data_IF_568901620548
#
_entry.id   IF_568901620548
#
_cell.length_a   1.000
_cell.length_b   1.000
_cell.length_c   1.000
_cell.angle_alpha   90.00
_cell.angle_beta   90.00
_cell.angle_gamma   90.00
#
_symmetry.space_group_name_H-M   'P 1'
#
loop_
_entity.id
_entity.type
_entity.pdbx_description
1 polymer ?
#
# COMPACT_ATOMS: atom_id res chain seq x y z
N UNK A 1 -1.37 -6.08 -3.51
CA UNK A 1 -0.78 -7.63 -3.57
C UNK A 1 -2.01 -8.41 -3.98
N UNK A 2 -1.86 -8.83 -4.90
CA UNK A 2 -2.63 -10.63 -4.85
C UNK A 2 -1.47 -11.96 -4.38
N UNK A 3 -2.02 -12.38 -3.36
CA UNK A 3 -0.74 -13.59 -2.78
C UNK A 3 -1.54 -14.35 -2.95
N UNK A 4 -1.13 -15.65 -3.51
CA UNK A 4 -1.76 -17.79 -3.99
C UNK A 4 -1.78 -18.06 -2.82
N UNK A 5 -2.42 -18.91 -2.90
CA UNK A 5 -3.06 -19.71 -1.88
C UNK A 5 -3.57 -20.89 -2.61
N UNK A 6 -3.47 -22.58 -2.14
CA UNK A 6 -4.09 -23.67 -3.18
C UNK A 6 -4.99 -24.29 -2.34
N UNK A 7 -5.52 -24.07 -1.30
CA UNK A 7 -7.00 -24.78 -0.30
C UNK A 7 -8.09 -24.19 -0.23
N UNK A 8 -8.77 -23.24 -0.87
CA UNK A 8 -9.62 -22.78 -1.38
C UNK A 8 -10.36 -22.46 -2.42
N UNK A 9 -11.23 -23.63 -3.00
CA UNK A 9 -12.02 -23.11 -4.26
C UNK A 9 -13.46 -22.62 -3.87
N UNK A 10 -13.23 -21.19 -4.10
CA UNK A 10 -14.78 -20.62 -4.26
C UNK A 10 -14.70 -19.19 -4.18
N UNK A 11 -14.65 -18.30 -3.53
CA UNK A 11 -14.94 -16.80 -3.11
C UNK A 11 -13.38 -16.45 -3.26
N UNK A 12 -12.38 -17.21 -3.06
CA UNK A 12 -11.01 -16.78 -2.83
C UNK A 12 -10.20 -17.16 -4.32
N UNK A 13 -11.13 -17.68 -5.61
CA UNK A 13 -10.49 -17.87 -6.57
C UNK A 13 -10.48 -16.40 -7.35
N UNK A 14 -9.56 -16.19 -8.23
CA UNK A 14 -9.63 -14.88 -8.36
C UNK A 14 -9.93 -15.07 -10.05
N UNK A 15 -9.51 -14.39 -11.02
CA UNK A 15 -9.83 -14.24 -12.50
C UNK A 15 -8.96 -15.42 -13.14
N UNK A 16 -8.11 -16.23 -12.81
CA UNK A 16 -6.76 -17.02 -13.06
C UNK A 16 -7.70 -18.63 -12.34
N UNK A 17 -8.35 -18.65 -11.53
CA UNK A 17 -8.89 -19.83 -10.89
C UNK A 17 -7.88 -20.10 -9.75
N UNK A 18 -6.82 -19.71 -9.39
CA UNK A 18 -6.08 -19.86 -8.08
C UNK A 18 -6.51 -18.90 -6.99
N UNK A 19 -6.88 -19.58 -5.76
CA UNK A 19 -7.30 -18.92 -4.33
C UNK A 19 -6.00 -18.05 -3.98
N UNK A 20 -6.49 -16.39 -3.58
CA UNK A 20 -5.44 -15.50 -3.48
C UNK A 20 -6.33 -14.85 -2.23
N UNK A 21 -5.31 -14.32 -1.86
CA UNK A 21 -5.76 -13.13 -0.21
C UNK A 21 -4.94 -12.08 -0.67
N UNK A 22 -5.32 -10.78 -0.31
CA UNK A 22 -5.34 -9.18 -1.24
C UNK A 22 -4.37 -9.14 0.64
N UNK A 23 -3.52 -8.25 -0.09
CA UNK A 23 -2.32 -7.35 0.91
C UNK A 23 -2.90 -6.31 0.20
N UNK A 24 -3.19 -4.92 0.93
CA UNK A 24 -3.83 -3.46 0.69
C UNK A 24 -2.82 -2.80 1.85
N UNK A 25 -1.77 -1.71 1.50
CA UNK A 25 -0.61 -1.45 1.94
C UNK A 25 -0.58 0.32 1.67
N UNK A 26 -0.33 1.23 2.37
CA UNK A 26 0.07 2.76 2.28
C UNK A 26 1.69 2.24 2.66
N UNK A 27 2.45 2.89 1.88
CA UNK A 27 3.98 3.25 1.87
C UNK A 27 4.53 4.11 1.37
N UNK A 28 5.39 5.08 1.95
CA UNK A 28 6.22 6.20 1.48
C UNK A 28 7.26 5.86 0.71
N UNK A 29 7.86 6.85 0.31
CA UNK A 29 8.68 6.91 -1.05
C UNK A 29 9.73 6.27 -0.80
N UNK A 30 10.34 6.17 0.41
CA UNK A 30 11.54 5.09 1.14
C UNK A 30 11.30 3.69 1.50
N UNK A 31 9.91 2.88 0.94
CA UNK A 31 9.38 1.96 1.04
C UNK A 31 9.12 1.57 2.61
N UNK A 32 8.68 2.29 3.38
CA UNK A 32 8.28 2.45 5.04
C UNK A 32 7.42 2.08 4.82
N UNK A 33 6.67 0.97 5.14
CA UNK A 33 5.29 0.48 5.25
C UNK A 33 4.36 1.22 6.45
N UNK A 34 3.23 2.17 6.41
CA UNK A 34 2.40 3.06 7.71
C UNK A 34 0.87 2.30 8.07
N UNK A 35 0.41 1.56 6.63
CA UNK A 35 -0.68 0.77 6.95
C UNK A 35 -0.46 -0.50 5.78
N UNK A 36 -1.10 -1.27 6.74
CA UNK A 36 -0.97 -2.81 5.88
C UNK A 36 -2.66 -3.37 6.71
N UNK A 37 -3.18 -4.10 5.66
CA UNK A 37 -4.66 -4.84 5.22
C UNK A 37 -4.47 -6.03 4.70
N UNK A 38 -4.57 -7.39 5.41
CA UNK A 38 -4.14 -8.88 5.03
C UNK A 38 -5.76 -9.19 5.31
N UNK A 39 -6.08 -10.23 4.49
CA UNK A 39 -6.77 -11.43 4.16
C UNK A 39 -8.02 -11.10 3.46
N UNK A 40 -8.44 -10.48 2.73
CA UNK A 40 -9.92 -10.45 1.68
C UNK A 40 -9.24 -11.04 0.61
N UNK A 41 -10.70 -11.54 0.33
CA UNK A 41 -10.59 -12.65 -0.95
C UNK A 41 -10.28 -12.13 -2.34
N UNK A 42 -9.27 -12.49 -3.13
CA UNK A 42 -8.57 -11.78 -4.42
C UNK A 42 -9.55 -11.84 -5.42
N UNK A 43 -10.56 -12.06 -4.94
CA UNK A 43 -11.99 -11.76 -6.03
C UNK A 43 -12.45 -10.37 -5.75
N UNK A 44 -12.00 -9.68 -4.79
CA UNK A 44 -12.64 -8.51 -4.11
C UNK A 44 -11.74 -7.71 -5.29
N UNK A 45 -12.17 -6.74 -5.67
CA UNK A 45 -11.76 -5.23 -6.47
C UNK A 45 -11.15 -4.18 -5.15
N UNK A 46 -10.32 -3.57 -5.87
CA UNK A 46 -9.44 -2.16 -5.12
C UNK A 46 -10.80 -1.60 -4.47
N UNK A 47 -11.72 -0.97 -5.01
CA UNK A 47 -13.23 -0.23 -4.49
C UNK A 47 -13.65 -1.07 -2.63
N UNK A 48 -13.84 -2.73 -3.38
CA UNK A 48 -14.99 -3.30 -1.87
C UNK A 48 -13.44 -3.91 -0.91
N UNK A 49 -11.92 -3.74 -1.24
CA UNK A 49 -11.01 -3.73 -0.08
C UNK A 49 -11.03 -2.99 0.39
N UNK A 50 -10.63 -1.15 0.04
CA UNK A 50 -11.04 -0.10 0.56
C UNK A 50 -12.45 0.32 1.59
N UNK A 51 -12.95 -0.20 0.95
CA UNK A 51 -14.59 -0.02 1.54
C UNK A 51 -14.31 -0.99 3.31
N UNK A 52 -13.66 -2.30 3.38
CA UNK A 52 -13.76 -2.81 4.20
C UNK A 52 -12.27 -2.34 5.04
N UNK A 53 -11.43 -2.02 4.83
CA UNK A 53 -10.10 -1.47 5.42
C UNK A 53 -10.37 -0.38 6.18
N UNK A 54 -9.86 -0.41 7.22
CA UNK A 54 -9.41 0.41 8.33
C UNK A 54 -8.11 1.53 8.25
N UNK A 55 -7.18 1.57 6.94
CA UNK A 55 -6.97 2.79 6.42
C UNK A 55 -7.19 4.11 6.71
N UNK A 56 -8.79 4.13 6.95
CA UNK A 56 -8.90 5.82 6.81
C UNK A 56 -9.21 5.93 8.54
N UNK A 57 -9.23 4.94 9.40
CA UNK A 57 -9.99 5.11 11.03
C UNK A 57 -9.66 5.83 11.64
N UNK A 58 -7.88 5.91 11.60
CA UNK A 58 -7.24 6.85 12.28
C UNK A 58 -7.28 8.42 12.24
N UNK A 59 -7.64 8.80 10.64
CA UNK A 59 -8.03 9.77 10.08
C UNK A 59 -9.43 10.33 10.63
N UNK A 60 -9.98 9.50 10.55
CA UNK A 60 -11.44 10.13 10.94
C UNK A 60 -11.70 10.00 12.29
N UNK A 61 -11.20 9.47 13.27
CA UNK A 61 -11.01 9.69 14.54
C UNK A 61 -10.12 11.14 14.90
N UNK A 62 -9.29 11.37 13.91
CA UNK A 62 -8.37 12.63 14.50
C UNK A 62 -6.88 11.91 15.37
N UNK A 63 -6.76 10.56 14.69
CA UNK A 63 -5.48 10.31 15.39
C UNK A 63 -4.21 9.63 14.33
N UNK A 64 -4.49 10.11 13.25
CA UNK A 64 -3.67 9.80 12.36
C UNK A 64 -2.32 11.01 12.19
N UNK A 65 -0.99 10.42 12.10
CA UNK A 65 0.02 11.68 12.14
C UNK A 65 -0.35 12.47 11.49
N UNK A 66 0.07 13.46 12.53
CA UNK A 66 0.13 15.18 12.20
C UNK A 66 1.35 15.20 11.03
N UNK A 67 0.90 15.91 10.04
CA UNK A 67 1.34 16.28 8.92
C UNK A 67 1.60 18.17 9.08
N UNK A 68 2.79 18.58 8.72
CA UNK A 68 2.52 20.33 8.52
C UNK A 68 3.41 20.62 7.45
N UNK A 69 2.52 21.27 6.33
CA UNK A 69 3.33 21.75 5.09
C UNK A 69 2.99 22.89 4.55
N UNK A 70 3.56 23.46 4.14
CA UNK A 70 3.03 24.73 3.27
C UNK A 70 2.95 24.84 2.00
N UNK A 71 1.96 25.12 1.30
CA UNK A 71 2.18 24.85 -0.61
C UNK A 71 1.74 26.25 -0.92
N UNK A 72 2.62 27.15 -1.46
CA UNK A 72 1.86 28.24 -2.32
C UNK A 72 1.90 29.48 -0.76
N UNK A 73 1.97 29.17 0.49
CA UNK A 73 1.51 30.15 1.30
C UNK A 73 0.05 30.24 2.01
N UNK A 74 -0.39 28.38 1.61
CA UNK A 74 -1.52 27.88 2.09
C UNK A 74 -1.01 26.39 2.96
N UNK A 75 -1.01 26.56 4.35
CA UNK A 75 -1.09 25.12 5.31
C UNK A 75 -1.74 24.53 5.70
N UNK A 76 -1.26 23.37 5.11
CA UNK A 76 -1.52 21.97 5.25
C UNK A 76 -1.43 21.34 6.53
N UNK A 77 -2.75 20.70 7.26
CA UNK A 77 -2.27 19.74 8.30
C UNK A 77 -2.38 18.29 8.17
N UNK A 78 -3.30 17.81 6.64
CA UNK A 78 -3.72 16.49 6.66
C UNK A 78 -2.78 15.60 5.57
N UNK A 79 -2.34 14.58 5.41
CA UNK A 79 -1.66 13.73 4.67
C UNK A 79 -2.89 13.65 3.65
N UNK A 80 -2.03 13.21 1.75
CA UNK A 80 -2.62 13.27 1.11
C UNK A 80 -2.16 11.45 0.53
N UNK A 81 -3.11 10.61 0.72
CA UNK A 81 -3.17 9.60 -0.26
C UNK A 81 -2.89 9.63 -1.92
N UNK A 82 -2.25 8.81 -2.54
CA UNK A 82 -1.71 8.97 -3.94
C UNK A 82 -2.96 7.58 -4.20
N UNK A 83 -3.51 7.70 -4.99
CA UNK A 83 -4.71 6.90 -5.79
C UNK A 83 -4.94 6.73 -7.29
N UNK A 84 -5.64 6.20 -7.50
CA UNK A 84 -6.29 5.72 -9.16
C UNK A 84 -7.08 6.50 -9.39
N UNK A 85 -7.59 6.72 -10.75
CA UNK A 85 -8.61 7.33 -11.28
C UNK A 85 -10.54 6.71 -10.70
N UNK A 86 -10.08 5.04 -10.41
CA UNK A 86 -11.23 4.30 -10.22
C UNK A 86 -11.50 4.67 -8.82
N UNK A 87 -11.14 5.26 -8.19
CA UNK A 87 -11.34 5.44 -6.67
C UNK A 87 -12.16 6.98 -6.43
N UNK A 88 -13.22 6.63 -5.25
CA UNK A 88 -14.37 8.12 -5.07
C UNK A 88 -13.94 9.11 -5.23
N UNK A 89 -14.25 10.46 -5.35
CA UNK A 89 -13.63 11.50 -4.94
C UNK A 89 -13.71 12.45 -3.28
N UNK A 90 -12.64 11.39 -2.63
CA UNK A 90 -12.79 12.15 -1.58
C UNK A 90 -11.62 12.85 -1.41
N UNK A 91 -11.83 13.94 0.08
CA UNK A 91 -10.74 14.86 0.30
C UNK A 91 -9.47 14.41 0.27
N UNK A 92 -9.19 13.51 0.89
CA UNK A 92 -8.13 12.38 1.44
C UNK A 92 -6.77 11.86 0.45
N UNK A 93 -7.75 11.40 -0.66
CA UNK A 93 -7.43 11.67 -2.33
C UNK A 93 -6.63 11.89 -3.56
N UNK A 94 -5.50 12.54 -3.22
CA UNK A 94 -4.92 12.94 -4.83
C UNK A 94 -4.57 12.07 -5.68
N UNK A 95 -5.66 12.25 -7.10
CA UNK A 95 -5.91 11.57 -7.87
C UNK A 95 -5.37 12.21 -9.12
N UNK A 96 -4.54 10.82 -9.58
CA UNK A 96 -4.29 10.92 -11.36
C UNK A 96 -5.55 11.87 -12.30
N UNK A 97 -4.93 12.94 -13.25
CA UNK A 97 -5.57 13.56 -13.91
C UNK A 97 -5.63 12.77 -15.29
N UNK A 98 -7.09 12.60 -15.53
CA UNK A 98 -7.38 11.80 -16.98
C UNK A 98 -7.00 12.53 -18.38
N UNK A 99 -6.60 11.88 -19.10
CA UNK A 99 -6.13 12.72 -20.15
C UNK A 99 -5.75 14.20 -19.86
N UNK A 100 -4.71 14.00 -19.43
CA UNK A 100 -3.77 15.47 -19.18
C UNK A 100 -3.50 16.30 -20.28
N UNK A 101 -3.97 17.66 -20.57
CA UNK A 101 -3.90 18.38 -21.36
C UNK A 101 -3.04 19.92 -21.22
N UNK A 102 -1.66 19.83 -21.66
CA UNK A 102 -0.55 21.14 -21.48
C UNK A 102 0.52 20.64 -20.90
N UNK A 103 1.47 21.28 -20.40
CA UNK A 103 2.59 20.43 -19.85
C UNK A 103 2.66 20.53 -18.51
N UNK A 104 1.64 21.25 -17.89
CA UNK A 104 1.89 21.42 -16.45
C UNK A 104 1.11 19.92 -16.38
N UNK A 105 0.14 19.44 -16.80
CA UNK A 105 -1.05 18.57 -16.38
C UNK A 105 -0.22 17.10 -16.71
N UNK A 106 0.84 16.96 -17.32
CA UNK A 106 1.79 16.33 -18.11
C UNK A 106 2.66 15.58 -16.92
N UNK A 107 2.74 16.67 -16.53
CA UNK A 107 4.08 16.68 -15.59
C UNK A 107 3.81 16.35 -14.26
N UNK A 108 2.39 16.68 -13.68
CA UNK A 108 1.80 16.21 -12.79
C UNK A 108 1.84 14.80 -12.78
N UNK A 109 1.12 14.47 -13.90
CA UNK A 109 0.59 12.53 -14.08
C UNK A 109 1.94 12.18 -14.61
N UNK A 110 2.74 12.30 -14.86
CA UNK A 110 4.38 11.43 -15.29
C UNK A 110 4.96 11.15 -13.35
N UNK A 111 4.89 12.21 -12.55
CA UNK A 111 5.48 12.68 -11.33
C UNK A 111 4.53 11.60 -10.75
N UNK A 112 3.41 12.00 -10.53
CA UNK A 112 2.58 10.97 -9.60
C UNK A 112 2.36 9.31 -10.31
N UNK A 113 2.22 9.66 -11.31
CA UNK A 113 2.41 7.54 -11.96
C UNK A 113 4.49 7.23 -11.45
N UNK A 114 5.18 8.15 -11.28
CA UNK A 114 6.37 7.79 -10.79
C UNK A 114 6.48 6.95 -9.47
N UNK A 115 6.03 8.18 -8.08
CA UNK A 115 5.38 7.97 -7.09
C UNK A 115 4.82 6.33 -7.05
N UNK A 116 3.55 6.24 -8.03
CA UNK A 116 2.71 5.08 -7.60
C UNK A 116 3.78 3.67 -7.67
N UNK A 117 5.07 3.95 -8.03
CA UNK A 117 6.32 2.50 -8.23
C UNK A 117 6.82 2.53 -7.47
N UNK A 118 6.71 3.59 -6.35
CA UNK A 118 7.56 3.29 -5.16
C UNK A 118 6.37 2.35 -4.45
N UNK A 119 5.60 2.51 -4.20
CA UNK A 119 4.70 1.28 -3.50
C UNK A 119 4.74 -0.46 -4.22
N UNK A 120 5.11 -0.21 -5.59
CA UNK A 120 5.52 -1.60 -6.28
C UNK A 120 7.22 -2.19 -5.82
N UNK A 121 7.70 -0.77 -5.70
CA UNK A 121 9.37 -1.14 -4.73
C UNK A 121 9.03 -1.71 -3.70
N UNK A 122 8.36 -1.26 -3.22
CA UNK A 122 8.08 -1.61 -1.47
C UNK A 122 7.62 -2.96 -1.62
N UNK A 123 6.33 -3.03 -2.17
CA UNK A 123 6.29 -4.72 -2.50
C UNK A 123 7.26 -5.82 -2.94
N UNK A 124 7.81 -5.58 -4.36
CA UNK A 124 9.12 -5.97 -4.79
C UNK A 124 10.57 -6.19 -3.25
N UNK A 125 10.65 -5.62 -2.81
CA UNK A 125 11.54 -5.42 -1.59
C UNK A 125 11.11 -6.57 -0.46
N UNK A 126 9.99 -6.25 -0.31
CA UNK A 126 9.15 -7.46 0.56
C UNK A 126 9.22 -8.79 0.32
N UNK A 127 8.64 -8.84 -1.11
CA UNK A 127 9.03 -10.24 -1.28
C UNK A 127 10.64 -10.57 -1.82
N UNK A 128 11.51 -9.66 -1.79
CA UNK A 128 12.95 -10.67 -2.19
C UNK A 128 13.17 -10.82 -0.36
N UNK A 129 13.44 -9.70 0.18
CA UNK A 129 13.55 -9.63 1.55
C UNK A 129 12.77 -11.25 2.46
N UNK A 130 11.78 -11.52 2.52
CA UNK A 130 10.73 -12.66 2.57
C UNK A 130 10.03 -13.24 1.97
N UNK A 131 11.25 -14.62 1.47
CA UNK A 131 10.66 -15.35 1.12
C UNK A 131 9.70 -16.14 1.15
N UNK A 132 8.83 -16.26 2.03
CA UNK A 132 7.62 -17.08 2.80
C UNK A 132 6.36 -16.04 1.95
N UNK A 133 6.53 -15.03 1.65
CA UNK A 133 5.74 -13.90 1.14
C UNK A 133 5.35 -14.39 -0.32
N UNK A 134 6.29 -15.22 -0.84
CA UNK A 134 6.61 -15.42 -2.07
C UNK A 134 5.44 -16.71 -2.28
N UNK A 135 5.56 -18.06 -1.04
CA UNK A 135 5.21 -19.36 -1.31
C UNK A 135 4.09 -19.58 -0.98
N UNK A 136 3.25 -20.26 -1.57
CA UNK A 136 2.00 -20.37 -1.76
C UNK A 136 1.93 -21.42 0.00
N UNK A 137 0.73 -20.97 0.38
CA UNK A 137 0.62 -21.09 2.12
C UNK A 137 0.08 -22.27 1.86
N UNK A 138 0.61 -23.25 1.59
CA UNK A 138 -0.49 -24.55 2.01
C UNK A 138 -0.38 -25.41 3.06
N UNK A 139 -0.06 -24.81 4.19
CA UNK A 139 -0.07 -25.34 6.04
C UNK A 139 -0.20 -24.15 6.31
N UNK A 140 -0.55 -23.56 6.00
CA UNK A 140 -0.95 -22.02 7.25
C UNK A 140 -2.30 -22.06 6.99
N UNK A 141 -3.02 -21.47 8.30
CA UNK A 141 -4.50 -21.08 8.47
C UNK A 141 -4.19 -19.61 7.99
N UNK A 142 -5.85 -18.82 7.64
CA UNK A 142 -5.89 -17.58 7.45
C UNK A 142 -5.54 -16.63 8.50
N UNK A 143 -5.17 -16.78 9.83
CA UNK A 143 -4.72 -16.51 11.07
C UNK A 143 -3.45 -16.32 10.92
N UNK A 144 -2.68 -17.73 11.16
CA UNK A 144 -1.39 -17.94 10.89
C UNK A 144 -0.65 -16.96 9.58
N UNK A 145 -1.27 -16.80 8.49
CA UNK A 145 -1.43 -16.15 7.63
C UNK A 145 -0.73 -14.21 7.76
N UNK A 146 -1.96 -14.03 8.53
CA UNK A 146 -2.36 -12.57 8.66
C UNK A 146 -0.56 -12.27 9.98
N UNK A 147 -0.40 -13.35 11.01
CA UNK A 147 0.58 -13.35 11.31
C UNK A 147 1.76 -12.79 10.87
N UNK A 148 1.98 -13.83 9.98
CA UNK A 148 3.11 -13.61 9.28
C UNK A 148 3.55 -13.08 8.59
N UNK A 149 2.73 -12.25 8.00
CA UNK A 149 2.63 -11.11 6.38
C UNK A 149 2.97 -10.13 8.23
N UNK A 150 2.31 -9.44 9.11
CA UNK A 150 2.47 -8.25 9.61
C UNK A 150 3.77 -8.28 10.41
N UNK A 151 4.49 -9.75 10.76
CA UNK A 151 5.57 -9.77 11.09
C UNK A 151 6.98 -9.58 10.26
N UNK A 152 6.62 -10.04 8.83
CA UNK A 152 7.47 -9.61 7.66
C UNK A 152 7.08 -8.23 7.48
N UNK A 153 6.02 -7.24 7.73
CA UNK A 153 6.01 -6.19 7.63
C UNK A 153 7.00 -5.20 8.68
N UNK A 154 6.90 -5.54 9.93
CA UNK A 154 7.08 -5.03 11.02
C UNK A 154 8.65 -5.33 10.60
N UNK A 155 9.71 -6.48 10.20
CA UNK A 155 10.71 -6.76 10.19
C UNK A 155 11.55 -5.66 8.79
N UNK A 156 10.64 -5.98 7.80
CA UNK A 156 10.71 -4.73 6.92
C UNK A 156 10.94 -3.25 7.03
N UNK A 157 10.13 -2.65 8.20
CA UNK A 157 10.00 -1.52 8.58
C UNK A 157 11.48 -1.07 9.50
N UNK A 158 11.72 -2.34 10.24
CA UNK A 158 12.93 -1.85 11.14
C UNK A 158 13.77 -1.75 9.97
N UNK A 159 14.31 -2.71 9.23
CA UNK A 159 15.59 -2.49 8.44
C UNK A 159 15.19 -1.39 7.47
N UNK A 160 14.00 -0.98 7.13
CA UNK A 160 14.06 -0.26 6.59
C UNK A 160 14.74 1.74 7.18
N UNK A 161 14.48 1.54 8.87
CA UNK A 161 14.65 2.46 10.20
C UNK A 161 16.10 2.47 10.22
N UNK A 162 16.88 1.28 10.10
CA UNK A 162 18.25 0.86 9.98
C UNK A 162 19.10 1.69 9.25
N UNK A 163 18.81 1.48 7.88
CA UNK A 163 19.08 1.57 6.62
C UNK A 163 19.16 3.08 6.60
N UNK A 164 18.29 3.84 6.66
CA UNK A 164 18.39 5.10 6.84
C UNK A 164 19.26 6.05 7.94
N UNK A 165 19.30 5.20 9.02
CA UNK A 165 20.16 5.51 10.27
C UNK A 165 21.67 5.70 9.58
N UNK A 166 21.73 4.96 8.86
CA UNK A 166 23.34 4.42 8.98
C UNK A 166 23.91 5.44 7.59
N UNK A 167 22.71 5.58 6.75
CA UNK A 167 23.14 7.02 5.28
C UNK A 167 22.98 8.28 6.11
N UNK A 168 22.35 8.63 7.21
CA UNK A 168 22.48 10.44 7.78
C UNK A 168 23.58 10.09 8.34
N UNK A 169 24.09 9.27 9.08
CA UNK A 169 25.74 9.10 10.01
C UNK A 169 26.53 9.10 8.61
N UNK A 170 26.75 8.52 7.50
CA UNK A 170 27.46 8.38 6.63
C UNK A 170 27.55 10.54 5.83
N UNK A 171 26.72 10.93 5.95
CA UNK A 171 26.81 12.07 5.42
C UNK A 171 27.05 13.55 6.41
#
# INVERSE_FOLDING_TARGET
MHWVWTQWSGMYSGRNGKPTIILEVVASYDTCIWHAFFGLPGSHNDINVLERSSVFNDVAKGDAPKVQYSIRGHDYNMGYYLADGIYSNWATFLKSIPAPIGNKKKYFVRVHESLRKDVELAFGILQSRFSIVRCPARYFNKDDLKEIMMACIIMHNMIVENERDMDQEAT
#
